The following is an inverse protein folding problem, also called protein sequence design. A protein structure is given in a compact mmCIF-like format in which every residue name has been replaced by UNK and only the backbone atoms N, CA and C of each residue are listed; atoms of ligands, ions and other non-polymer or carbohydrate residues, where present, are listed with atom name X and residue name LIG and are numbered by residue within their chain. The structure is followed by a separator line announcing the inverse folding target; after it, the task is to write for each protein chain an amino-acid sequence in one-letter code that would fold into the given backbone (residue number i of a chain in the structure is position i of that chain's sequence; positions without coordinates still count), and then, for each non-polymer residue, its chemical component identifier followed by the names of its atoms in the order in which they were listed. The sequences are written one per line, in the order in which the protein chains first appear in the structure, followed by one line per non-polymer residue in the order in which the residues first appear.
data_IF_110267168327
#
_entry.id   IF_110267168327
#
_cell.length_a   1.000
_cell.length_b   1.000
_cell.length_c   1.000
_cell.angle_alpha   90.00
_cell.angle_beta   90.00
_cell.angle_gamma   90.00
#
_symmetry.space_group_name_H-M   'P 1'
#
loop_
_entity.id
_entity.type
_entity.pdbx_description
1 polymer ?
#
# COMPACT_ATOMS: atom_id res chain seq x y z
N UNK A 1 37.56 -32.81 15.46
CA UNK A 1 37.17 -31.69 14.51
C UNK A 1 37.14 -31.48 12.86
N UNK A 2 37.00 -32.76 12.46
CA UNK A 2 37.52 -33.12 10.65
C UNK A 2 36.39 -33.06 10.00
N UNK A 3 35.06 -33.25 10.49
CA UNK A 3 34.13 -33.02 9.21
C UNK A 3 33.46 -31.82 9.04
N UNK A 4 33.36 -30.65 10.31
CA UNK A 4 33.42 -29.07 9.86
C UNK A 4 34.04 -28.85 9.03
N UNK A 5 35.41 -28.79 9.07
CA UNK A 5 36.22 -28.35 7.89
C UNK A 5 35.82 -28.75 6.34
N UNK A 6 35.08 -30.18 6.16
CA UNK A 6 34.93 -30.42 4.78
C UNK A 6 33.73 -30.15 4.48
N UNK A 7 32.25 -29.63 5.76
CA UNK A 7 31.27 -29.07 5.45
C UNK A 7 31.43 -27.46 4.92
N UNK A 8 32.70 -26.54 5.51
CA UNK A 8 32.87 -25.41 5.03
C UNK A 8 33.63 -25.22 3.19
N UNK A 9 34.25 -26.22 3.21
CA UNK A 9 34.62 -26.24 1.76
C UNK A 9 33.58 -26.78 0.93
N UNK A 10 32.68 -27.38 1.25
CA UNK A 10 31.70 -27.69 0.50
C UNK A 10 30.32 -26.28 0.47
N UNK A 11 29.73 -25.99 1.51
CA UNK A 11 29.16 -24.84 1.46
C UNK A 11 29.38 -24.00 2.33
N UNK A 12 30.14 -22.67 2.22
CA UNK A 12 30.64 -21.73 2.75
C UNK A 12 29.68 -20.80 3.53
N UNK A 13 28.81 -20.74 2.85
CA UNK A 13 27.33 -19.55 2.59
C UNK A 13 26.12 -20.18 2.31
N UNK A 14 24.92 -19.79 3.19
CA UNK A 14 24.18 -20.34 2.34
C UNK A 14 23.97 -19.52 1.43
N UNK A 15 23.18 -20.21 0.14
CA UNK A 15 22.74 -19.73 -1.01
C UNK A 15 21.77 -18.51 -1.40
N UNK A 16 22.46 -17.32 -1.49
CA UNK A 16 21.89 -15.80 -1.19
C UNK A 16 20.52 -15.94 -2.36
N UNK A 17 20.45 -16.91 -3.02
CA UNK A 17 19.22 -16.69 -4.66
C UNK A 17 18.84 -17.94 -4.31
N UNK A 18 17.36 -18.39 -3.62
CA UNK A 18 16.49 -19.45 -3.47
C UNK A 18 16.71 -19.76 -5.16
N UNK A 19 16.35 -21.44 -5.83
CA UNK A 19 16.34 -21.81 -6.81
C UNK A 19 14.89 -21.28 -7.30
N UNK A 20 15.05 -21.27 -8.57
CA UNK A 20 13.80 -20.51 -9.51
C UNK A 20 12.70 -21.21 -9.20
N UNK A 21 12.49 -22.60 -8.91
CA UNK A 21 11.53 -23.33 -8.60
C UNK A 21 11.53 -23.14 -7.21
N UNK A 22 12.17 -22.76 -5.78
CA UNK A 22 11.73 -23.39 -4.63
C UNK A 22 11.03 -22.33 -3.97
N UNK A 23 9.79 -22.73 -3.32
CA UNK A 23 8.59 -21.69 -3.11
C UNK A 23 9.22 -20.58 -1.91
N UNK A 24 9.06 -20.30 -2.52
CA UNK A 24 9.44 -18.44 -1.85
C UNK A 24 8.38 -18.17 -0.95
N UNK A 25 8.37 -18.43 0.44
CA UNK A 25 7.60 -17.98 1.59
C UNK A 25 8.17 -16.14 1.76
N UNK A 26 7.13 -15.41 1.44
CA UNK A 26 7.84 -14.58 1.67
C UNK A 26 6.63 -13.56 2.81
N UNK A 27 6.92 -13.09 3.69
CA UNK A 27 6.35 -13.01 5.04
C UNK A 27 6.57 -11.26 4.88
N UNK A 28 4.84 -10.70 4.62
CA UNK A 28 4.32 -9.28 4.83
C UNK A 28 4.16 -8.78 6.23
N UNK A 29 4.38 -7.94 6.60
CA UNK A 29 3.58 -7.50 8.12
C UNK A 29 2.93 -6.53 7.61
N UNK A 30 1.19 -6.61 8.18
CA UNK A 30 0.56 -5.74 7.50
C UNK A 30 -0.22 -5.16 9.14
N UNK A 31 -1.11 -4.45 9.37
CA UNK A 31 -1.72 -3.75 10.65
C UNK A 31 -2.91 -4.76 10.38
N UNK A 32 -3.59 -5.01 11.40
CA UNK A 32 -4.51 -6.17 11.54
C UNK A 32 -5.37 -5.39 11.76
N UNK A 33 -5.51 -3.95 12.08
CA UNK A 33 -7.04 -3.49 11.33
C UNK A 33 -7.67 -3.67 9.89
N UNK A 34 -6.81 -3.11 9.30
CA UNK A 34 -6.57 -3.70 7.80
C UNK A 34 -6.83 -5.09 6.84
N UNK A 35 -6.24 -5.68 7.95
CA UNK A 35 -6.67 -7.43 6.93
C UNK A 35 -7.67 -7.78 7.08
N UNK A 36 -8.99 -7.40 7.53
CA UNK A 36 -10.45 -7.57 7.30
C UNK A 36 -10.61 -6.90 6.04
N UNK A 37 -9.86 -5.66 5.80
CA UNK A 37 -10.40 -4.86 4.06
C UNK A 37 -9.46 -5.94 2.91
N UNK A 38 -8.21 -6.46 3.39
CA UNK A 38 -7.73 -7.51 2.36
C UNK A 38 -8.33 -8.70 2.29
N UNK A 39 -9.18 -9.35 3.30
CA UNK A 39 -9.74 -10.70 2.81
C UNK A 39 -10.97 -10.40 2.08
N UNK A 40 -11.89 -9.05 2.44
CA UNK A 40 -12.66 -8.71 2.07
C UNK A 40 -14.05 -9.31 2.46
N UNK A 41 -15.20 -9.16 2.32
CA UNK A 41 -16.44 -9.99 2.99
C UNK A 41 -16.45 -11.58 2.02
N UNK A 42 -16.07 -12.07 3.30
CA UNK A 42 -16.25 -13.65 3.78
C UNK A 42 -14.54 -14.10 2.24
N UNK A 43 -13.62 -13.42 2.15
CA UNK A 43 -12.55 -13.96 1.42
C UNK A 43 -13.03 -13.90 0.15
N UNK A 44 -13.33 -13.25 -0.31
CA UNK A 44 -13.44 -13.18 -1.90
C UNK A 44 -12.40 -12.17 -2.49
N UNK A 45 -12.04 -11.28 -1.96
CA UNK A 45 -10.64 -10.81 -2.78
C UNK A 45 -9.37 -11.76 -2.78
N UNK A 46 -9.34 -12.68 -1.45
CA UNK A 46 -7.90 -13.53 -1.36
C UNK A 46 -8.37 -14.55 -2.23
N UNK A 47 -9.39 -14.61 -2.29
CA UNK A 47 -9.78 -16.42 -3.37
C UNK A 47 -9.74 -15.60 -5.03
N UNK A 48 -9.99 -14.33 -5.36
CA UNK A 48 -9.98 -14.23 -6.68
C UNK A 48 -8.31 -13.78 -6.58
N UNK A 49 -7.86 -13.39 -6.16
CA UNK A 49 -6.09 -13.17 -6.19
C UNK A 49 -5.40 -14.50 -6.36
N UNK A 50 -5.84 -15.49 -5.68
CA UNK A 50 -5.32 -16.55 -5.61
C UNK A 50 -5.71 -17.61 -6.37
N UNK A 51 -7.04 -17.25 -7.08
CA UNK A 51 -7.20 -18.07 -8.82
C UNK A 51 -6.92 -17.18 -9.52
N UNK A 52 -6.35 -16.23 -9.81
CA UNK A 52 -5.66 -15.27 -10.90
C UNK A 52 -4.36 -15.63 -10.89
N UNK A 53 -3.40 -15.56 -9.30
CA UNK A 53 -2.10 -16.02 -9.80
C UNK A 53 -1.65 -17.37 -9.12
N UNK A 54 -2.70 -18.13 -9.07
CA UNK A 54 -2.24 -19.44 -8.66
C UNK A 54 -1.39 -19.65 -7.17
N UNK A 55 -1.41 -18.60 -6.47
CA UNK A 55 -0.44 -18.20 -5.05
C UNK A 55 -1.20 -18.93 -3.96
N UNK A 56 -1.17 -19.43 -2.98
CA UNK A 56 -1.50 -19.92 -1.55
C UNK A 56 -1.10 -18.41 -0.93
N UNK A 57 -1.87 -17.82 -0.43
CA UNK A 57 -1.69 -17.00 0.53
C UNK A 57 -2.55 -17.21 1.82
N UNK A 58 -1.90 -17.23 2.78
CA UNK A 58 -1.91 -17.06 4.30
C UNK A 58 -2.39 -15.78 5.08
N UNK A 59 -3.24 -15.80 5.79
CA UNK A 59 -2.99 -14.38 6.57
C UNK A 59 -3.88 -14.79 7.85
N UNK A 60 -2.57 -14.17 8.67
CA UNK A 60 -3.36 -14.68 10.07
C UNK A 60 -3.61 -13.36 11.06
N UNK A 61 -4.40 -13.80 12.26
CA UNK A 61 -5.21 -13.10 12.59
C UNK A 61 -4.32 -11.54 13.15
N UNK A 62 -3.01 -11.44 13.66
CA UNK A 62 -1.94 -11.15 13.95
C UNK A 62 -1.25 -9.83 13.05
N UNK A 63 -1.84 -10.09 11.69
CA UNK A 63 -1.49 -9.16 10.67
C UNK A 63 -0.28 -9.56 9.44
N UNK A 64 0.22 -11.13 9.94
CA UNK A 64 1.16 -11.63 9.08
C UNK A 64 0.30 -12.28 8.19
N UNK A 65 0.90 -11.48 6.49
CA UNK A 65 0.66 -12.35 5.41
C UNK A 65 2.15 -12.85 4.50
N UNK A 66 1.67 -14.38 4.53
CA UNK A 66 2.16 -15.18 4.27
C UNK A 66 1.52 -15.71 2.53
N UNK A 67 2.97 -15.25 1.51
CA UNK A 67 2.68 -15.79 0.39
C UNK A 67 3.72 -16.99 -0.05
N UNK A 68 3.07 -17.90 -0.64
CA UNK A 68 3.74 -19.31 -0.37
C UNK A 68 3.96 -19.12 -2.29
N UNK A 69 4.56 -19.46 -3.21
CA UNK A 69 4.18 -19.57 -4.62
C UNK A 69 5.43 -20.46 -4.80
N UNK A 70 5.07 -21.10 -6.29
CA UNK A 70 6.02 -21.88 -6.56
C UNK A 70 6.81 -21.57 -7.73
N UNK A 71 5.97 -20.62 -8.25
CA UNK A 71 6.58 -18.97 -8.97
C UNK A 71 7.28 -18.39 -8.74
N UNK A 72 8.10 -16.98 -9.60
CA UNK A 72 8.72 -16.24 -9.16
C UNK A 72 8.10 -14.78 -10.16
N UNK A 73 7.32 -15.00 -10.81
CA UNK A 73 6.58 -14.32 -12.13
C UNK A 73 4.87 -14.26 -11.10
N UNK A 74 4.50 -15.47 -10.61
CA UNK A 74 3.39 -15.55 -9.83
C UNK A 74 3.72 -15.19 -8.09
N UNK A 75 4.91 -14.82 -7.57
CA UNK A 75 5.26 -14.26 -6.20
C UNK A 75 4.87 -12.88 -6.83
N UNK A 76 5.93 -12.50 -7.59
CA UNK A 76 6.07 -10.86 -7.23
C UNK A 76 4.76 -10.51 -7.99
N UNK A 77 4.05 -11.02 -9.23
CA UNK A 77 2.55 -10.60 -9.01
C UNK A 77 1.53 -10.56 -7.64
N UNK A 78 1.50 -11.46 -7.06
CA UNK A 78 0.72 -11.19 -5.69
C UNK A 78 1.38 -10.20 -4.83
N UNK A 79 2.66 -10.76 -4.73
CA UNK A 79 3.55 -9.23 -3.99
C UNK A 79 3.29 -7.73 -4.78
N UNK A 80 3.23 -7.60 -5.31
CA UNK A 80 2.68 -6.70 -6.40
C UNK A 80 0.81 -6.15 -6.39
N UNK A 81 -0.01 -7.10 -5.66
CA UNK A 81 -1.00 -6.94 -5.61
C UNK A 81 -1.60 -6.88 -4.45
N UNK A 82 -0.55 -7.60 -3.20
CA UNK A 82 -1.05 -7.65 -1.94
C UNK A 82 -0.31 -6.14 -1.66
N UNK A 83 0.53 -5.57 -2.12
CA UNK A 83 1.54 -4.38 -1.58
C UNK A 83 0.56 -3.18 -2.01
N UNK A 84 -0.14 -3.51 -3.11
CA UNK A 84 -1.22 -2.52 -3.61
C UNK A 84 -2.26 -2.56 -3.23
N UNK A 85 -3.03 -3.47 -2.17
CA UNK A 85 -4.01 -3.28 -1.60
C UNK A 85 -3.49 -2.99 0.04
N UNK A 86 -2.21 -3.20 0.48
CA UNK A 86 -1.59 -3.09 1.92
C UNK A 86 -1.27 -1.83 1.86
N UNK A 87 -0.62 -1.41 0.84
CA UNK A 87 0.20 -0.02 0.67
C UNK A 87 -0.69 0.93 1.70
N UNK A 88 0.23 1.47 2.86
CA UNK A 88 -0.59 2.12 3.75
C UNK A 88 -0.23 3.44 3.26
N UNK A 89 -1.10 4.94 3.41
CA UNK A 89 -0.70 5.86 3.17
C UNK A 89 0.51 6.56 3.99
N UNK A 90 1.51 6.43 3.95
CA UNK A 90 2.77 6.83 4.56
C UNK A 90 2.66 8.49 5.29
N UNK A 91 2.50 8.84 6.11
CA UNK A 91 3.14 10.35 6.45
C UNK A 91 4.29 10.77 5.52
N UNK A 92 3.89 12.14 4.84
CA UNK A 92 5.12 12.64 4.23
C UNK A 92 5.05 12.46 2.73
N UNK A 93 4.25 10.93 2.46
CA UNK A 93 4.24 10.38 0.91
C UNK A 93 3.31 11.65 -0.08
N UNK A 94 3.38 11.78 -1.37
CA UNK A 94 2.81 12.35 -2.41
C UNK A 94 1.76 11.23 -3.14
N UNK A 95 0.73 11.67 -2.77
CA UNK A 95 -0.08 10.40 -3.62
C UNK A 95 -1.19 11.01 -4.92
N UNK A 96 -1.05 10.82 -5.99
CA UNK A 96 -2.33 11.27 -6.75
C UNK A 96 -3.40 10.53 -6.10
N UNK A 97 -4.55 11.50 -5.54
CA UNK A 97 -5.67 11.12 -5.36
C UNK A 97 -6.88 11.59 -6.10
N UNK A 98 -7.82 10.98 -6.27
CA UNK A 98 -9.42 11.37 -6.96
C UNK A 98 -10.21 12.08 -6.36
N UNK A 99 -10.98 13.16 -6.20
CA UNK A 99 -11.88 13.85 -5.42
C UNK A 99 -13.10 13.01 -5.87
N UNK A 100 -13.72 12.66 -4.45
CA UNK A 100 -14.89 11.60 -4.32
C UNK A 100 -16.28 12.85 -4.09
N UNK A 101 -15.84 13.66 -3.29
CA UNK A 101 -16.76 14.57 -2.75
C UNK A 101 -16.04 16.05 -2.33
N UNK A 102 -16.74 17.08 -2.82
CA UNK A 102 -16.54 17.76 -2.04
C UNK A 102 -17.41 18.77 -1.14
N UNK A 103 -17.08 19.78 0.12
CA UNK A 103 -18.08 20.32 0.64
C UNK A 103 -17.11 21.87 1.12
N UNK A 104 -18.04 22.59 1.22
CA UNK A 104 -18.07 24.45 1.73
C UNK A 104 -16.75 24.07 2.61
N UNK A 105 -15.90 23.48 3.56
CA UNK A 105 -14.99 23.86 4.32
C UNK A 105 -13.32 22.64 3.62
N UNK A 106 -13.83 21.98 2.94
CA UNK A 106 -12.92 20.76 2.05
C UNK A 106 -12.76 19.69 0.95
N UNK A 107 -12.73 19.00 0.43
CA UNK A 107 -12.68 17.79 -0.25
C UNK A 107 -12.38 16.60 0.30
N UNK A 108 -12.71 15.81 -0.46
CA UNK A 108 -12.71 14.23 -0.03
C UNK A 108 -11.96 13.63 -1.09
N UNK A 109 -10.22 13.10 -0.98
CA UNK A 109 -9.78 12.92 -1.69
C UNK A 109 -9.69 11.61 -1.68
N UNK A 110 -10.18 10.29 -2.79
CA UNK A 110 -9.64 8.73 -2.39
C UNK A 110 -8.30 8.71 -2.71
N UNK A 111 -7.42 8.63 -1.86
CA UNK A 111 -5.37 8.27 -2.67
C UNK A 111 -5.82 6.76 -2.81
N UNK A 112 -6.05 5.58 -1.82
CA UNK A 112 -6.07 4.23 -2.33
C UNK A 112 -6.92 3.87 -2.16
N UNK A 113 -7.42 2.46 -2.41
CA UNK A 113 -8.81 1.76 -2.19
C UNK A 113 -9.24 1.71 -0.61
N UNK A 114 -10.61 2.73 -0.60
CA UNK A 114 -11.16 2.62 1.12
C UNK A 114 -10.20 2.85 1.67
N UNK A 115 -9.46 3.96 1.17
CA UNK A 115 -8.66 5.08 1.90
C UNK A 115 -8.60 6.44 1.83
N UNK A 116 -9.63 7.44 2.31
CA UNK A 116 -10.30 8.64 2.36
C UNK A 116 -9.60 9.70 3.22
N UNK A 117 -8.88 11.04 2.38
CA UNK A 117 -8.34 11.80 3.07
C UNK A 117 -9.18 13.03 3.02
N UNK A 118 -9.08 13.76 4.02
CA UNK A 118 -9.72 15.14 4.00
C UNK A 118 -8.80 16.31 3.83
N UNK A 119 -9.13 16.95 2.60
CA UNK A 119 -8.11 18.20 2.05
C UNK A 119 -8.84 19.64 2.76
N UNK A 120 -8.43 20.66 3.89
CA UNK A 120 -9.02 21.15 4.20
C UNK A 120 -8.93 22.41 3.44
N UNK A 121 -10.08 23.61 3.48
CA UNK A 121 -9.63 24.68 2.47
C UNK A 121 -8.43 25.50 2.65
N UNK A 122 -8.30 25.26 3.84
CA UNK A 122 -7.02 26.13 4.20
C UNK A 122 -5.46 25.53 4.16
N UNK A 123 -5.26 24.62 3.22
CA UNK A 123 -4.78 23.25 2.74
C UNK A 123 -4.67 23.40 0.89
N UNK A 124 -5.52 23.70 0.32
CA UNK A 124 -5.42 23.88 -0.72
C UNK A 124 -4.51 24.81 -1.59
N UNK A 125 -4.50 26.06 -1.40
CA UNK A 125 -3.76 26.89 -1.59
C UNK A 125 -2.98 28.11 -1.12
N UNK A 126 -1.91 28.36 -1.24
CA UNK A 126 -1.24 29.74 -0.14
C UNK A 126 -2.11 31.06 -0.45
N UNK A 127 -2.77 31.15 -1.54
CA UNK A 127 -3.78 32.28 -1.06
C UNK A 127 -5.30 32.32 -0.89
N UNK A 128 -5.73 33.03 -0.01
CA UNK A 128 -7.24 33.16 -0.01
C UNK A 128 -8.54 32.58 -0.70
N UNK A 129 -8.78 31.16 -0.98
CA UNK A 129 -9.35 30.63 -1.43
C UNK A 129 -10.86 31.16 -0.71
N UNK A 130 -11.73 31.59 -1.76
CA UNK A 130 -13.49 31.63 -1.44
C UNK A 130 -13.91 30.82 -1.22
N UNK A 131 -13.72 29.53 -2.24
CA UNK A 131 -14.71 28.55 -2.79
C UNK A 131 -13.88 27.25 -3.32
N UNK A 132 -14.05 26.12 -2.63
CA UNK A 132 -13.56 24.81 -3.02
C UNK A 132 -13.92 24.76 -4.20
N UNK A 133 -14.95 24.77 -4.59
CA UNK A 133 -15.54 24.52 -6.16
C UNK A 133 -14.73 25.33 -7.07
N UNK A 134 -13.97 26.40 -6.59
CA UNK A 134 -13.00 27.11 -8.00
C UNK A 134 -12.21 26.14 -8.25
N UNK A 135 -11.39 25.72 -7.13
CA UNK A 135 -10.05 24.98 -7.24
C UNK A 135 -10.56 23.00 -7.86
N UNK A 136 -11.16 22.41 -7.12
CA UNK A 136 -11.31 21.08 -6.79
C UNK A 136 -12.92 21.00 -7.44
N UNK A 137 -13.15 19.81 -8.33
CA UNK A 137 -14.56 19.64 -8.47
C UNK A 137 -14.72 17.86 -8.20
N UNK A 138 -15.80 17.24 -7.94
CA UNK A 138 -16.13 15.80 -7.90
C UNK A 138 -15.06 14.79 -9.43
N UNK A 139 -15.19 13.96 -9.12
CA UNK A 139 -13.92 13.44 -9.99
C UNK A 139 -12.40 13.60 -10.73
N UNK A 140 -12.24 15.00 -10.07
CA UNK A 140 -10.97 15.31 -10.11
C UNK A 140 -9.66 14.67 -9.98
N UNK A 141 -8.82 14.96 -10.49
CA UNK A 141 -7.47 14.56 -9.99
C UNK A 141 -6.42 15.15 -9.04
N UNK A 142 -6.12 14.83 -7.70
CA UNK A 142 -5.08 15.82 -7.38
C UNK A 142 -4.17 15.30 -6.61
N UNK A 143 -3.28 15.98 -6.98
CA UNK A 143 -2.15 15.57 -6.15
C UNK A 143 -1.45 16.10 -4.48
N UNK A 144 -1.69 14.90 -3.92
CA UNK A 144 -1.90 15.64 -2.24
C UNK A 144 -0.97 14.71 -1.62
N UNK A 145 -0.27 15.37 -0.35
CA UNK A 145 0.58 15.22 0.80
C UNK A 145 -0.34 14.92 1.72
N UNK A 146 0.06 13.59 1.99
CA UNK A 146 -0.27 12.96 3.77
C UNK A 146 0.54 13.61 4.81
N UNK A 147 0.11 14.60 5.40
CA UNK A 147 0.54 15.75 6.57
C UNK A 147 0.18 14.32 8.13
N UNK A 148 -0.72 13.91 8.57
CA UNK A 148 -1.21 13.16 9.43
C UNK A 148 -2.04 11.54 9.13
N UNK A 149 -2.29 10.49 9.78
CA UNK A 149 -2.98 9.41 9.58
C UNK A 149 -3.14 9.38 10.97
N UNK A 150 -4.66 9.17 11.44
CA UNK A 150 -4.92 9.47 12.30
C UNK A 150 -5.53 7.62 12.49
N UNK A 151 -5.10 6.89 13.89
CA UNK A 151 -5.70 5.92 13.85
C UNK A 151 -7.23 5.57 13.36
N UNK A 152 -8.03 6.28 13.52
CA UNK A 152 -9.47 6.45 13.46
C UNK A 152 -9.73 5.75 11.69
N UNK A 153 -8.50 6.41 10.81
CA UNK A 153 -8.65 5.88 9.45
C UNK A 153 -8.57 7.50 8.79
N UNK A 154 -8.71 8.94 9.30
CA UNK A 154 -9.03 10.01 8.81
C UNK A 154 -7.28 10.43 8.40
N UNK A 155 -7.09 10.45 7.24
CA UNK A 155 -6.19 11.10 6.88
C UNK A 155 -6.22 12.68 6.62
N UNK A 156 -5.21 13.41 7.24
CA UNK A 156 -5.15 14.93 6.36
C UNK A 156 -4.18 14.80 5.29
N UNK A 157 -5.20 15.34 4.21
CA UNK A 157 -4.20 15.83 3.58
C UNK A 157 -4.04 17.61 3.04
N UNK A 158 -2.63 17.41 2.55
CA UNK A 158 -2.70 19.52 2.06
C UNK A 158 -1.94 19.08 1.00
N UNK A 159 -2.48 20.04 -0.01
CA UNK A 159 -2.29 20.23 -1.55
C UNK A 159 -1.15 21.38 -1.75
N UNK A 160 -0.85 22.44 -0.41
CA UNK A 160 -0.10 23.00 -0.17
C UNK A 160 1.41 22.43 -0.20
N UNK A 161 1.80 21.78 0.94
CA UNK A 161 3.14 20.66 1.00
C UNK A 161 3.29 20.09 -0.24
N UNK A 162 2.56 19.90 -0.88
CA UNK A 162 2.47 18.91 -2.50
C UNK A 162 3.03 19.87 -3.78
N UNK A 163 2.67 21.25 -3.89
CA UNK A 163 3.17 22.61 -4.51
C UNK A 163 4.50 22.90 -4.26
N UNK A 164 5.40 22.15 -4.50
CA UNK A 164 6.86 22.05 -4.43
C UNK A 164 7.70 21.02 -4.71
N UNK A 165 7.29 19.16 -5.13
CA UNK A 165 8.10 18.18 -5.18
C UNK A 165 7.62 17.87 -6.19
N UNK A 166 8.41 17.86 -6.90
CA UNK A 166 8.44 16.93 -8.26
C UNK A 166 8.60 15.20 -8.11
N UNK A 167 7.30 14.88 -8.43
CA UNK A 167 7.22 13.10 -8.56
C UNK A 167 8.58 12.98 -8.78
N UNK A 168 9.19 12.35 -8.35
CA UNK A 168 10.61 10.90 -8.79
C UNK A 168 10.03 10.06 -8.55
N UNK A 169 9.61 9.54 -9.93
CA UNK A 169 9.18 8.36 -10.32
C UNK A 169 10.51 6.88 -10.27
#
# INVERSE_FOLDING_TARGET
MFIIGKLLETIAEPRKELSVYAPRITTVKVKPEKVRAVIGTGGKNIRQIVSETGVTIDVEDDGTVTIASSDLEASARAIAMVRWLTEDAEIGKIYRGTVKKVVDFGAFVEILPGTEGLLHISQLAKERVNKVTDIVNEGDEVIVKVLDVDKQGKIRLSRKDALGVEIND
#
